data_IF_914111217896
#
_entry.id   IF_914111217896
#
_cell.length_a   1.000
_cell.length_b   1.000
_cell.length_c   1.000
_cell.angle_alpha   90.00
_cell.angle_beta   90.00
_cell.angle_gamma   90.00
#
_symmetry.space_group_name_H-M   'P 1'
#
loop_
_entity.id
_entity.type
_entity.pdbx_description
1 polymer ?
#
# COMPACT_ATOMS: atom_id res chain seq x y z
N UNK A 1 8.27 11.94 -8.55
CA UNK A 1 7.18 11.98 -7.30
C UNK A 1 6.79 13.57 -7.67
N UNK A 2 7.75 14.33 -7.62
CA UNK A 2 7.29 16.31 -7.38
C UNK A 2 5.86 16.59 -7.06
N UNK A 3 5.27 15.78 -8.14
CA UNK A 3 3.85 16.36 -8.75
C UNK A 3 3.10 15.68 -8.00
N UNK A 4 3.47 14.48 -7.21
CA UNK A 4 2.38 13.83 -6.43
C UNK A 4 3.01 14.42 -4.73
N UNK A 5 4.01 15.11 -4.37
CA UNK A 5 4.08 15.50 -3.10
C UNK A 5 3.49 16.78 -3.30
N UNK A 6 3.47 17.43 -4.49
CA UNK A 6 2.65 19.35 -4.39
C UNK A 6 1.28 18.72 -3.92
N UNK A 7 0.38 18.12 -4.97
CA UNK A 7 -0.58 17.23 -4.72
C UNK A 7 -0.89 16.75 -3.27
N UNK A 8 0.00 15.91 -2.53
CA UNK A 8 -0.31 15.73 -1.12
C UNK A 8 -0.53 16.72 -0.08
N UNK A 9 0.52 17.78 -0.81
CA UNK A 9 0.87 19.13 0.27
C UNK A 9 -0.81 20.07 0.02
N UNK A 10 -1.50 20.23 -1.52
CA UNK A 10 -2.14 20.72 -1.60
C UNK A 10 -3.72 20.00 -1.38
N UNK A 11 -4.57 18.58 -1.38
CA UNK A 11 -4.78 18.04 -1.60
C UNK A 11 -5.35 16.52 0.01
N UNK A 12 -4.29 16.54 0.50
CA UNK A 12 -4.43 15.62 1.21
C UNK A 12 -3.81 14.25 0.77
N UNK A 13 -4.04 12.66 1.15
CA UNK A 13 -3.91 11.70 0.85
C UNK A 13 -5.04 11.14 0.11
N UNK A 14 -5.95 11.52 0.84
CA UNK A 14 -7.63 10.93 0.23
C UNK A 14 -7.84 10.08 0.72
N UNK A 15 -7.71 9.57 1.63
CA UNK A 15 -8.21 7.65 1.58
C UNK A 15 -9.22 7.45 2.55
N UNK A 16 -9.84 7.07 1.34
CA UNK A 16 -11.26 6.78 2.04
C UNK A 16 -11.02 6.04 3.44
N UNK A 17 -12.61 6.20 4.28
CA UNK A 17 -12.92 5.69 5.59
C UNK A 17 -12.73 4.06 5.41
N UNK A 18 -11.72 3.74 6.34
CA UNK A 18 -11.39 2.22 6.60
C UNK A 18 -10.21 2.12 5.66
N UNK A 19 -9.38 2.58 5.22
CA UNK A 19 -8.08 2.77 5.13
C UNK A 19 -7.10 3.11 5.62
N UNK A 20 -6.14 2.71 6.25
CA UNK A 20 -5.13 3.04 7.19
C UNK A 20 -3.91 3.33 6.48
N UNK A 21 -3.12 4.34 6.79
CA UNK A 21 -1.75 4.21 6.25
C UNK A 21 -0.97 4.25 7.75
N UNK A 22 0.01 2.98 6.88
CA UNK A 22 0.94 2.10 8.09
C UNK A 22 1.91 2.56 8.13
N UNK A 23 3.26 3.08 6.76
CA UNK A 23 4.11 3.35 6.73
C UNK A 23 4.28 3.65 5.33
N UNK A 24 5.57 4.31 4.77
CA UNK A 24 6.41 4.09 3.64
C UNK A 24 7.49 4.50 2.99
N UNK A 25 8.40 4.03 2.07
CA UNK A 25 9.73 3.66 1.74
C UNK A 25 9.79 4.36 0.29
N UNK A 26 10.49 5.25 0.11
CA UNK A 26 10.94 5.97 -1.39
C UNK A 26 11.82 5.79 -1.98
N UNK A 27 12.27 5.05 -2.98
CA UNK A 27 13.35 4.86 -3.35
C UNK A 27 14.31 5.99 -3.74
N UNK A 28 15.34 6.52 -3.23
CA UNK A 28 16.29 7.69 -3.73
C UNK A 28 16.06 7.98 -4.59
N UNK A 29 15.97 7.58 -5.79
CA UNK A 29 15.77 8.29 -7.40
C UNK A 29 14.41 8.91 -7.68
N UNK A 30 13.59 8.51 -6.27
CA UNK A 30 12.18 9.33 -6.63
C UNK A 30 11.63 8.70 -7.75
N UNK A 31 11.63 7.46 -8.20
CA UNK A 31 10.86 7.38 -9.05
C UNK A 31 9.77 5.91 -8.01
N UNK A 32 9.68 5.49 -7.37
CA UNK A 32 8.94 4.29 -6.69
C UNK A 32 8.45 4.65 -5.63
N UNK A 33 7.12 3.91 -4.58
CA UNK A 33 7.16 4.77 -3.42
C UNK A 33 6.65 2.93 -2.67
N UNK A 34 6.98 2.20 -1.88
CA UNK A 34 6.23 0.90 -0.91
C UNK A 34 5.69 1.69 0.13
N UNK A 35 4.53 1.16 -0.01
CA UNK A 35 3.50 1.80 1.07
C UNK A 35 2.64 0.20 1.56
N UNK A 36 2.81 0.53 2.85
CA UNK A 36 2.20 0.04 3.50
C UNK A 36 1.22 -0.14 4.08
N UNK A 37 -0.39 -0.35 3.66
CA UNK A 37 -1.51 -0.32 3.89
C UNK A 37 -2.71 -1.08 4.42
N UNK A 38 -3.16 -0.77 5.79
CA UNK A 38 -3.96 -1.85 6.33
C UNK A 38 -6.07 -1.46 5.99
N UNK A 39 -6.55 -2.59 5.48
CA UNK A 39 -7.90 -2.43 5.47
C UNK A 39 -8.56 -3.87 5.63
N UNK A 40 -9.50 -3.82 5.64
CA UNK A 40 -10.49 -5.14 5.82
C UNK A 40 -11.36 -5.02 4.01
N UNK A 41 -11.19 -4.32 3.14
CA UNK A 41 -11.84 -4.10 1.90
C UNK A 41 -10.75 -3.62 0.68
N UNK A 42 -10.35 -4.30 0.14
CA UNK A 42 -9.49 -4.48 -0.81
C UNK A 42 -10.35 -3.02 -1.89
N UNK A 43 -11.49 -2.76 -2.04
CA UNK A 43 -11.87 -2.40 -2.56
C UNK A 43 -11.83 -0.98 -2.35
N UNK A 44 -11.49 -0.78 -1.28
CA UNK A 44 -11.35 0.91 -0.55
C UNK A 44 -10.22 1.29 -1.17
N UNK A 45 -8.72 0.49 -1.47
CA UNK A 45 -7.58 0.20 -2.33
C UNK A 45 -7.94 0.69 -3.89
N UNK A 46 -9.05 0.01 -4.71
CA UNK A 46 -9.35 0.66 -5.39
C UNK A 46 -9.97 2.13 -5.61
N UNK A 47 -10.93 2.25 -4.75
CA UNK A 47 -11.76 3.52 -4.65
C UNK A 47 -10.33 4.34 -4.22
N UNK A 48 -9.43 4.66 -3.54
CA UNK A 48 -8.39 5.30 -3.40
C UNK A 48 -7.74 5.43 -4.48
N UNK A 49 -7.25 4.88 -5.40
CA UNK A 49 -6.34 4.60 -6.61
C UNK A 49 -7.01 5.52 -7.63
N UNK A 50 -9.01 5.23 -7.67
CA UNK A 50 -9.15 6.29 -8.39
C UNK A 50 -8.95 7.98 -8.45
N UNK A 51 -8.89 7.93 -7.04
CA UNK A 51 -8.81 9.58 -6.48
C UNK A 51 -7.02 10.26 -7.27
N UNK A 52 -6.40 9.14 -7.19
CA UNK A 52 -5.05 9.58 -8.46
C UNK A 52 -5.17 9.52 -9.81
N UNK A 53 -6.24 9.43 -10.22
CA UNK A 53 -6.21 9.65 -11.68
C UNK A 53 -5.62 10.71 -12.15
N UNK A 54 -5.34 10.78 -13.14
CA UNK A 54 -4.75 12.23 -14.18
C UNK A 54 -3.45 12.78 -13.32
N UNK A 55 -3.27 11.69 -12.50
CA UNK A 55 -1.49 12.37 -11.75
C UNK A 55 -0.52 11.89 -12.37
N UNK A 56 -0.58 10.61 -13.19
CA UNK A 56 0.58 9.86 -13.53
C UNK A 56 1.12 8.92 -13.25
N UNK A 57 0.30 8.64 -11.52
CA UNK A 57 1.08 7.48 -10.63
C UNK A 57 1.06 6.24 -11.57
N UNK A 58 0.96 5.14 -11.10
CA UNK A 58 0.87 3.98 -11.61
C UNK A 58 0.64 3.01 -10.18
N UNK A 59 0.00 2.19 -9.72
CA UNK A 59 -0.44 1.62 -8.78
C UNK A 59 -0.14 0.22 -9.07
N UNK A 60 0.69 -1.05 -8.23
CA UNK A 60 0.32 -2.54 -7.94
C UNK A 60 -0.05 -2.89 -6.38
N UNK A 61 -0.91 -3.59 -6.45
CA UNK A 61 -1.60 -4.16 -5.17
C UNK A 61 -1.25 -5.52 -4.55
N UNK A 62 -0.44 -5.70 -3.79
CA UNK A 62 0.03 -6.72 -3.11
C UNK A 62 -0.38 -7.16 -1.93
N UNK A 63 -1.36 -7.91 -1.70
CA UNK A 63 -1.78 -8.63 -0.55
C UNK A 63 -0.69 -9.27 0.52
N UNK A 64 -0.77 -8.81 1.45
CA UNK A 64 0.59 -9.41 2.09
C UNK A 64 -0.31 -10.00 3.58
N UNK A 65 0.65 -10.98 4.75
CA UNK A 65 0.37 -11.21 5.67
C UNK A 65 1.62 -10.84 6.47
N UNK A 66 1.54 -10.87 8.00
CA UNK A 66 2.44 -10.18 8.52
C UNK A 66 3.40 -12.06 8.58
N UNK A 67 4.70 -12.02 8.87
CA UNK A 67 5.62 -13.16 9.07
C UNK A 67 4.91 -13.77 10.12
N UNK A 68 4.02 -13.80 11.19
CA UNK A 68 3.90 -14.28 12.45
C UNK A 68 2.54 -15.16 11.68
N UNK A 69 1.38 -14.66 10.96
CA UNK A 69 0.95 -15.54 10.64
C UNK A 69 1.12 -16.60 9.87
N UNK A 70 2.18 -15.66 8.85
CA UNK A 70 2.37 -16.77 7.92
C UNK A 70 3.59 -17.95 8.70
N UNK A 71 4.47 -17.62 9.27
CA UNK A 71 4.78 -18.73 10.28
C UNK A 71 3.80 -19.95 11.09
N UNK A 72 3.04 -19.22 11.29
CA UNK A 72 1.81 -20.28 11.83
C UNK A 72 1.02 -21.19 10.83
N UNK A 73 1.10 -20.71 9.64
CA UNK A 73 0.62 -21.81 8.63
C UNK A 73 1.83 -22.35 8.38
N UNK A 74 2.96 -21.98 8.14
CA UNK A 74 3.89 -23.27 7.79
C UNK A 74 4.86 -23.78 9.08
N UNK A 75 4.66 -23.22 10.17
CA UNK A 75 5.81 -24.56 11.15
C UNK A 75 4.83 -25.79 10.93
N UNK A 76 3.26 -25.37 10.68
CA UNK A 76 2.95 -27.55 10.85
C UNK A 76 3.60 -28.37 9.53
N UNK A 77 4.01 -27.84 8.60
CA UNK A 77 4.59 -28.82 7.44
C UNK A 77 5.93 -28.79 7.55
N UNK A 78 6.84 -28.06 8.31
CA UNK A 78 8.35 -28.14 8.45
C UNK A 78 9.02 -29.36 8.60
N UNK A 79 8.36 -30.24 9.13
CA UNK A 79 9.18 -31.71 9.88
C UNK A 79 8.55 -32.63 8.43
N UNK A 80 7.79 -31.97 7.47
CA UNK A 80 6.99 -32.91 6.34
C UNK A 80 8.27 -33.06 5.15
N UNK A 81 9.39 -31.89 5.05
CA UNK A 81 10.42 -32.00 3.96
C UNK A 81 11.00 -32.65 3.71
#
# INVERSE_FOLDING_TARGET
>A
MLPIYKRIRDEGRMFPEGLTYINSWVEPNFSRCFQLMECEDLRLLQEWILGWRGSGATFEIVPVLSSKETQAVVTPFLDHL
#
